data_IF_823263860743
#
_entry.id   IF_823263860743
#
_cell.length_a   1.000
_cell.length_b   1.000
_cell.length_c   1.000
_cell.angle_alpha   90.00
_cell.angle_beta   90.00
_cell.angle_gamma   90.00
#
_symmetry.space_group_name_H-M   'P 1'
#
loop_
_entity.id
_entity.type
_entity.pdbx_description
1 polymer ?
#
# COMPACT_ATOMS: atom_id res chain seq x y z
N UNK A 1 -0.38 -8.76 -34.22
CA UNK A 1 -1.09 -9.12 -32.80
C UNK A 1 -0.34 -7.85 -31.78
N UNK A 2 -1.35 -6.83 -31.23
CA UNK A 2 -0.27 -6.06 -30.09
C UNK A 2 -0.89 -6.89 -29.02
N UNK A 3 -0.02 -7.12 -28.07
CA UNK A 3 -0.15 -7.36 -26.75
C UNK A 3 -0.36 -6.23 -25.96
N UNK A 4 -1.78 -5.63 -25.87
CA UNK A 4 -1.79 -4.71 -24.98
C UNK A 4 -1.60 -4.26 -24.04
N UNK A 5 -0.32 -3.69 -23.65
CA UNK A 5 0.50 -3.18 -22.97
C UNK A 5 -0.27 -2.65 -21.04
N UNK A 6 -1.12 -3.90 -20.70
CA UNK A 6 -1.93 -3.77 -19.30
C UNK A 6 -1.30 -3.07 -18.82
N UNK A 7 -2.06 -2.07 -18.33
CA UNK A 7 -1.05 -1.10 -17.10
C UNK A 7 -2.25 -1.06 -15.62
N UNK A 8 -1.33 -1.53 -14.47
CA UNK A 8 -2.13 -1.74 -13.16
C UNK A 8 -1.85 -0.77 -12.57
N UNK A 9 -3.08 -0.04 -12.21
CA UNK A 9 -3.37 0.76 -10.80
C UNK A 9 -2.61 0.48 -9.82
N UNK A 10 -1.19 1.17 -9.23
CA UNK A 10 -0.59 0.90 -8.00
C UNK A 10 -1.16 2.02 -6.89
N UNK A 11 -2.02 1.19 -5.93
CA UNK A 11 -2.06 2.06 -4.89
C UNK A 11 -1.74 1.96 -3.25
N UNK A 12 -1.55 3.00 -2.97
CA UNK A 12 -1.24 2.87 -1.14
C UNK A 12 -2.71 3.06 -0.30
N UNK A 13 -3.01 1.70 0.01
CA UNK A 13 -4.22 1.65 0.64
C UNK A 13 -4.21 1.73 2.60
N UNK A 14 -4.69 2.39 3.03
CA UNK A 14 -5.05 2.59 4.45
C UNK A 14 -6.45 1.32 5.49
N UNK A 15 -5.87 0.81 6.21
CA UNK A 15 -6.43 -0.25 7.08
C UNK A 15 -6.36 0.35 8.39
N UNK A 16 -7.67 0.07 9.28
CA UNK A 16 -7.69 0.25 10.39
C UNK A 16 -6.97 -0.71 11.19
N UNK A 17 -6.55 -1.01 11.77
CA UNK A 17 -5.61 -2.22 13.28
C UNK A 17 -6.28 -2.79 14.31
N UNK A 18 -7.18 -1.71 14.95
CA UNK A 18 -7.46 -1.95 16.37
C UNK A 18 -6.98 -0.78 17.36
N UNK A 19 -7.17 -1.12 18.62
CA UNK A 19 -6.65 -0.62 19.79
C UNK A 19 -5.93 -1.25 20.02
N UNK A 20 -4.86 -0.85 21.21
CA UNK A 20 -3.74 -1.46 21.91
C UNK A 20 -4.75 -1.80 23.14
N UNK A 21 -3.91 -2.58 24.11
CA UNK A 21 -4.66 -2.59 25.32
C UNK A 21 -5.03 -1.54 26.39
N UNK A 22 -4.40 -0.64 26.43
CA UNK A 22 -4.99 0.62 26.78
C UNK A 22 -6.28 1.34 26.23
N UNK A 23 -6.55 0.34 25.33
CA UNK A 23 -7.63 1.13 24.20
C UNK A 23 -7.49 2.08 23.53
N UNK A 24 -6.19 2.25 23.23
CA UNK A 24 -6.00 3.86 22.11
C UNK A 24 -6.19 3.11 20.53
N UNK A 25 -5.87 4.14 19.92
CA UNK A 25 -6.26 3.56 18.44
C UNK A 25 -4.76 3.07 17.64
N UNK A 26 -4.24 1.92 17.46
CA UNK A 26 -3.31 1.91 16.68
C UNK A 26 -3.22 2.84 15.33
N UNK A 27 -1.84 2.98 15.08
CA UNK A 27 -1.56 3.84 13.85
C UNK A 27 -1.93 3.12 12.82
N UNK A 28 -2.66 3.93 11.63
CA UNK A 28 -3.11 2.79 10.91
C UNK A 28 -2.54 2.44 10.30
N UNK A 29 -2.03 0.91 9.41
CA UNK A 29 -1.55 0.45 8.51
C UNK A 29 -1.57 0.77 7.36
N UNK A 30 -0.35 0.91 6.52
CA UNK A 30 -0.39 1.39 5.02
C UNK A 30 0.28 -0.01 4.41
N UNK A 31 -0.50 -0.17 2.94
CA UNK A 31 0.00 -0.97 2.51
C UNK A 31 0.02 -0.89 0.62
N UNK A 32 0.99 -1.45 -0.06
CA UNK A 32 0.92 -1.50 -1.45
C UNK A 32 -0.36 -2.00 -2.29
N UNK A 33 -1.58 -1.48 -2.93
CA UNK A 33 -2.06 -2.89 -3.07
C UNK A 33 -2.33 -2.12 -4.76
N UNK A 34 -3.09 -3.25 -5.52
CA UNK A 34 -3.90 -3.16 -6.97
C UNK A 34 -4.72 -3.91 -7.09
N UNK A 35 -6.07 -3.89 -8.06
CA UNK A 35 -7.01 -4.64 -8.49
C UNK A 35 -6.56 -5.72 -9.25
N UNK A 36 -6.93 -6.54 -9.26
CA UNK A 36 -6.65 -7.70 -10.82
C UNK A 36 -7.90 -8.46 -11.33
N UNK A 37 -8.79 -8.32 -10.26
CA UNK A 37 -9.85 -9.03 -10.67
C UNK A 37 -11.28 -8.27 -9.74
N UNK A 38 -12.30 -8.51 -9.94
CA UNK A 38 -13.43 -8.27 -9.35
C UNK A 38 -14.45 -6.83 -9.62
N UNK A 39 -15.46 -6.24 -9.29
CA UNK A 39 -16.20 -5.08 -9.05
C UNK A 39 -15.67 -4.04 -8.16
N UNK A 40 -15.68 -2.81 -8.32
CA UNK A 40 -15.47 -1.62 -7.43
C UNK A 40 -16.19 -1.82 -5.82
N UNK A 41 -17.15 -2.64 -6.13
CA UNK A 41 -17.30 -2.69 -4.63
C UNK A 41 -16.65 -4.13 -3.55
N UNK A 42 -16.67 -4.99 -4.58
CA UNK A 42 -15.65 -5.93 -4.17
C UNK A 42 -14.65 -6.57 -4.93
N UNK A 43 -13.85 -5.29 -4.95
CA UNK A 43 -12.20 -5.46 -5.35
C UNK A 43 -10.96 -6.96 -5.15
N UNK A 44 -10.83 -7.28 -5.98
CA UNK A 44 -9.97 -8.40 -5.64
C UNK A 44 -8.70 -7.93 -6.26
N UNK A 45 -7.60 -8.32 -5.40
CA UNK A 45 -6.22 -7.77 -5.79
C UNK A 45 -5.38 -8.35 -4.95
N UNK A 46 -3.71 -8.17 -4.69
CA UNK A 46 -2.63 -8.10 -4.44
C UNK A 46 -2.41 -7.31 -3.36
N UNK A 47 -2.07 -7.37 -2.30
CA UNK A 47 -1.30 -6.69 -1.26
C UNK A 47 0.00 -7.19 -0.55
N UNK A 48 0.58 -5.79 -0.49
CA UNK A 48 2.08 -5.86 -0.29
C UNK A 48 2.35 -5.00 0.94
N UNK A 49 2.93 -5.63 1.79
CA UNK A 49 3.38 -4.67 2.91
C UNK A 49 4.27 -5.21 4.17
N UNK A 50 4.60 -4.54 4.82
CA UNK A 50 5.40 -4.96 6.48
C UNK A 50 4.49 -5.46 7.03
N UNK A 51 4.75 -6.86 7.20
CA UNK A 51 3.46 -7.05 8.59
C UNK A 51 3.72 -7.43 9.52
N UNK A 52 3.34 -7.46 10.98
CA UNK A 52 3.96 -7.54 12.15
C UNK A 52 3.89 -6.58 13.02
N UNK A 53 4.56 -6.80 13.84
CA UNK A 53 4.77 -5.25 14.87
C UNK A 53 6.64 -5.05 15.15
N UNK A 54 6.94 -3.95 16.10
CA UNK A 54 8.40 -3.46 16.04
C UNK A 54 9.46 -4.97 16.34
N UNK A 55 8.84 -5.93 16.93
CA UNK A 55 9.71 -7.12 16.99
C UNK A 55 9.59 -8.28 16.07
N UNK A 56 8.41 -8.37 15.13
CA UNK A 56 8.27 -9.18 14.33
C UNK A 56 8.00 -8.74 12.66
N UNK A 57 8.33 -7.21 12.64
CA UNK A 57 7.86 -6.66 10.95
C UNK A 57 8.66 -8.24 10.31
N UNK A 58 8.13 -8.35 8.87
CA UNK A 58 8.52 -9.37 8.10
C UNK A 58 7.90 -8.65 6.31
N UNK A 59 8.22 -8.77 5.56
CA UNK A 59 7.83 -8.71 4.17
C UNK A 59 6.39 -9.41 4.00
N UNK A 60 5.35 -9.40 3.81
CA UNK A 60 3.85 -9.98 3.31
C UNK A 60 3.15 -9.70 1.94
N UNK A 61 3.24 -10.73 1.28
CA UNK A 61 2.56 -10.50 -0.34
C UNK A 61 1.37 -11.58 -0.16
N UNK A 62 0.15 -10.73 -0.41
CA UNK A 62 -1.21 -11.60 0.01
C UNK A 62 -1.50 -11.49 -1.20
N UNK A 63 -2.07 -12.23 -1.67
CA UNK A 63 -2.68 -12.20 -3.40
C UNK A 63 -4.34 -12.91 -3.81
N UNK A 64 -5.06 -12.08 -3.90
CA UNK A 64 -5.77 -12.97 -4.86
C UNK A 64 -6.86 -12.36 -3.38
N UNK A 65 -7.06 -11.72 -3.15
CA UNK A 65 -7.58 -11.32 -1.81
C UNK A 65 -8.49 -10.13 -1.92
N UNK A 66 -9.72 -9.88 -1.38
CA UNK A 66 -10.43 -8.29 -1.04
C UNK A 66 -9.54 -7.46 -0.12
N UNK A 67 -9.34 -6.40 -1.46
CA UNK A 67 -9.01 -5.03 -0.85
C UNK A 67 -9.90 -4.00 -0.44
N UNK A 68 -11.12 -4.37 0.18
CA UNK A 68 -11.99 -2.98 0.71
C UNK A 68 -12.96 -5.01 1.28
N UNK A 69 -12.66 -4.09 2.91
CA UNK A 69 -13.13 -4.66 3.81
C UNK A 69 -13.52 -3.86 5.02
N UNK A 70 -14.40 -4.07 6.15
CA UNK A 70 -14.43 -3.38 7.54
C UNK A 70 -13.83 -2.59 7.88
N UNK A 71 -12.33 -3.02 7.45
CA UNK A 71 -11.15 -2.32 8.14
C UNK A 71 -10.85 -1.17 7.17
N UNK A 72 -11.07 -1.12 5.64
CA UNK A 72 -10.63 -0.64 4.84
C UNK A 72 -11.03 1.38 5.03
N UNK A 73 -10.00 1.93 5.01
CA UNK A 73 -9.97 3.37 5.23
C UNK A 73 -9.29 4.23 4.14
N UNK A 74 -9.47 4.44 3.06
CA UNK A 74 -9.07 4.79 1.68
C UNK A 74 -8.48 3.98 0.61
N UNK A 75 -7.80 4.43 -0.30
CA UNK A 75 -6.73 3.60 -1.49
C UNK A 75 -6.44 5.00 -2.33
N UNK A 76 -5.26 5.25 -2.21
CA UNK A 76 -4.87 6.34 -3.03
C UNK A 76 -4.06 6.21 -4.32
N UNK A 77 -4.61 6.42 -5.37
CA UNK A 77 -3.62 6.03 -6.33
C UNK A 77 -2.09 6.85 -6.85
N UNK A 78 -1.17 6.18 -6.96
CA UNK A 78 0.32 6.70 -6.61
C UNK A 78 0.93 6.17 -7.77
N UNK A 79 0.37 5.52 -8.43
CA UNK A 79 1.54 5.20 -9.88
C UNK A 79 0.40 4.03 -11.19
N UNK A 80 1.39 3.81 -11.78
CA UNK A 80 1.54 2.43 -12.57
C UNK A 80 2.38 1.62 -12.83
N UNK A 81 1.60 0.17 -12.87
CA UNK A 81 2.51 -0.73 -13.06
C UNK A 81 2.51 -1.46 -14.31
N UNK A 82 3.48 -1.53 -15.37
CA UNK A 82 3.22 -2.69 -16.54
C UNK A 82 2.53 -4.16 -15.92
N UNK A 83 1.77 -5.02 -16.33
CA UNK A 83 1.92 -5.84 -15.89
C UNK A 83 2.25 -6.76 -16.31
N UNK A 84 3.07 -6.84 -17.25
CA UNK A 84 4.17 -8.08 -17.75
C UNK A 84 5.46 -7.99 -16.70
N UNK A 85 5.54 -6.94 -16.07
CA UNK A 85 6.64 -6.01 -15.01
C UNK A 85 6.50 -6.82 -13.60
N UNK A 86 5.42 -7.45 -13.02
CA UNK A 86 5.05 -7.63 -12.01
C UNK A 86 5.94 -8.61 -11.31
N UNK A 87 6.82 -9.32 -12.19
CA UNK A 87 7.60 -10.08 -11.13
C UNK A 87 9.00 -9.23 -10.68
N UNK A 88 9.15 -8.48 -11.52
CA UNK A 88 9.97 -7.04 -10.81
C UNK A 88 9.96 -6.51 -10.03
N UNK A 89 8.89 -5.90 -10.10
CA UNK A 89 8.28 -5.18 -8.95
C UNK A 89 8.14 -5.85 -7.71
N UNK A 90 7.68 -7.11 -7.71
CA UNK A 90 7.30 -8.04 -6.73
C UNK A 90 8.73 -8.41 -6.09
N UNK A 91 10.25 -8.59 -6.76
CA UNK A 91 11.27 -9.04 -6.30
C UNK A 91 12.11 -7.53 -5.99
N UNK A 92 11.51 -6.25 -6.47
CA UNK A 92 11.87 -4.99 -5.65
C UNK A 92 11.47 -4.77 -4.66
N UNK A 93 10.20 -4.85 -4.52
CA UNK A 93 9.45 -5.44 -2.84
C UNK A 93 10.18 -5.79 -1.85
N UNK A 94 10.36 -7.00 -2.23
CA UNK A 94 11.18 -8.18 -1.24
C UNK A 94 12.60 -7.85 -1.06
N UNK A 95 13.73 -7.18 -1.55
CA UNK A 95 14.38 -6.81 -1.14
C UNK A 95 14.51 -4.83 -0.54
N UNK A 96 13.35 -4.75 0.04
CA UNK A 96 12.93 -3.28 0.87
C UNK A 96 13.52 -3.52 2.28
N UNK A 97 14.79 -2.62 2.96
CA UNK A 97 14.96 -3.28 4.05
C UNK A 97 13.73 -3.28 5.47
N UNK A 98 13.33 -3.96 6.00
CA UNK A 98 12.62 -3.92 7.05
C UNK A 98 13.50 -3.86 8.61
N UNK A 99 13.46 -2.73 9.34
CA UNK A 99 14.23 -2.58 10.28
C UNK A 99 13.28 -2.82 11.53
N UNK A 100 13.57 -3.39 12.68
CA UNK A 100 13.00 -4.39 14.05
C UNK A 100 14.00 -3.50 15.16
N UNK A 101 13.11 -3.49 16.08
CA UNK A 101 13.50 -3.05 17.20
C UNK A 101 13.21 -1.01 17.16
N UNK A 102 13.21 -0.68 15.71
CA UNK A 102 12.99 1.12 15.53
C UNK A 102 11.89 1.55 15.93
N UNK A 103 11.58 2.06 17.47
CA UNK A 103 10.50 2.70 17.60
C UNK A 103 9.73 3.82 16.44
N UNK A 104 11.06 4.51 15.46
CA UNK A 104 10.00 5.28 14.77
C UNK A 104 10.44 4.62 13.34
N UNK A 105 10.37 3.16 13.37
CA UNK A 105 10.10 2.58 11.73
C UNK A 105 8.75 1.38 12.29
N UNK A 106 8.24 2.29 11.00
CA UNK A 106 6.45 1.49 10.99
C UNK A 106 6.55 0.57 9.36
N UNK A 107 5.20 0.17 9.06
CA UNK A 107 5.05 -0.17 7.28
C UNK A 107 4.73 1.15 6.97
N UNK A 108 4.23 2.42 7.15
CA UNK A 108 4.79 3.47 6.38
C UNK A 108 5.88 3.71 5.58
N UNK A 109 6.79 3.33 6.52
CA UNK A 109 8.09 3.94 6.42
C UNK A 109 8.79 2.99 5.06
N UNK A 110 8.51 1.52 5.22
CA UNK A 110 8.34 0.86 4.34
C UNK A 110 7.83 0.56 2.64
N UNK A 111 6.29 1.47 3.10
CA UNK A 111 5.75 1.89 1.88
C UNK A 111 6.11 3.13 1.32
N UNK A 112 6.98 3.89 1.75
CA UNK A 112 7.07 5.06 1.11
C UNK A 112 8.84 4.77 0.59
N UNK A 113 9.64 3.52 1.24
CA UNK A 113 10.80 3.09 0.45
C UNK A 113 10.34 2.78 -0.68
N UNK A 114 9.57 1.73 -0.61
CA UNK A 114 9.31 1.07 -2.21
C UNK A 114 8.83 1.91 -2.93
N UNK A 115 8.42 2.70 -2.70
CA UNK A 115 7.78 4.08 -3.75
C UNK A 115 9.06 4.43 -4.41
N UNK A 116 9.54 4.60 -3.51
CA UNK A 116 10.88 5.62 -3.71
C UNK A 116 11.61 4.31 -4.80
N UNK A 117 11.78 3.46 -4.31
CA UNK A 117 12.76 2.48 -5.41
C UNK A 117 12.23 2.03 -6.42
N UNK A 118 10.49 1.87 -6.91
CA UNK A 118 9.91 1.39 -7.43
C UNK A 118 10.24 2.70 -8.65
N UNK A 119 10.10 3.79 -8.11
CA UNK A 119 10.17 5.02 -9.13
C UNK A 119 11.65 5.10 -9.65
N UNK A 120 12.91 4.81 -9.17
CA UNK A 120 13.94 4.67 -9.14
C UNK A 120 14.41 3.49 -10.80
N UNK A 121 13.74 2.33 -10.44
CA UNK A 121 13.40 1.07 -11.50
C UNK A 121 13.43 1.67 -12.44
N UNK A 122 12.46 2.61 -12.94
CA UNK A 122 11.87 3.21 -13.53
C UNK A 122 9.88 3.06 -13.69
N UNK A 123 9.38 2.41 -12.85
CA UNK A 123 7.78 2.58 -12.67
C UNK A 123 7.30 3.74 -13.25
N UNK A 124 6.55 4.05 -13.35
CA UNK A 124 5.69 4.98 -13.43
C UNK A 124 5.19 5.07 -12.48
N UNK A 125 5.44 5.71 -11.04
CA UNK A 125 5.57 6.11 -10.39
C UNK A 125 4.98 7.87 -9.96
N UNK A 126 3.99 8.33 -9.59
CA UNK A 126 3.74 9.87 -9.93
C UNK A 126 4.67 10.84 -9.63
N UNK A 127 5.27 11.76 -10.80
CA UNK A 127 6.73 12.11 -9.92
C UNK A 127 6.66 13.19 -8.76
N UNK A 128 5.37 13.79 -8.92
CA UNK A 128 5.16 14.91 -7.81
C UNK A 128 4.80 14.14 -6.09
N UNK A 129 4.98 12.91 -6.46
CA UNK A 129 4.78 12.42 -5.32
C UNK A 129 5.53 12.52 -4.22
N UNK A 130 5.52 13.12 -3.04
CA UNK A 130 6.37 13.48 -2.10
C UNK A 130 6.03 12.79 -0.45
N UNK A 131 6.71 12.28 0.47
CA UNK A 131 6.26 12.15 1.96
C UNK A 131 5.27 12.72 2.19
N UNK A 132 5.01 14.13 2.23
CA UNK A 132 4.46 14.87 2.35
C UNK A 132 2.89 14.48 1.65
N UNK A 133 2.95 14.85 0.65
CA UNK A 133 1.56 14.97 -0.30
C UNK A 133 1.37 13.33 -0.11
N UNK A 134 1.84 12.23 0.61
CA UNK A 134 1.41 11.50 0.47
C UNK A 134 0.83 11.00 1.94
N UNK A 135 1.38 11.97 2.91
CA UNK A 135 0.65 11.83 4.04
C UNK A 135 -0.89 12.48 4.44
N UNK A 136 -0.56 13.74 3.40
CA UNK A 136 -1.52 14.46 3.11
C UNK A 136 -3.04 14.02 2.72
N UNK A 137 -2.41 13.09 1.28
CA UNK A 137 -3.51 12.19 0.83
C UNK A 137 -4.20 11.19 1.34
N UNK A 138 -3.44 10.92 2.41
CA UNK A 138 -4.04 9.52 3.47
C UNK A 138 -4.65 10.16 4.54
N UNK A 139 -4.14 11.15 4.62
CA UNK A 139 -5.39 11.91 5.80
C UNK A 139 -6.32 11.96 5.41
N UNK A 140 -6.35 13.23 4.23
CA UNK A 140 -7.74 13.10 3.19
C UNK A 140 -8.47 12.30 3.36
N UNK A 141 -7.89 11.04 3.28
CA UNK A 141 -8.83 9.79 2.87
C UNK A 141 -9.43 9.41 4.09
N UNK A 142 -8.90 9.54 5.43
CA UNK A 142 -9.42 9.18 6.66
C UNK A 142 -10.60 9.80 7.26
N UNK A 143 -10.37 11.21 6.92
CA UNK A 143 -11.37 12.36 6.64
C UNK A 143 -12.44 12.20 6.22
N UNK A 144 -12.44 11.81 4.99
CA UNK A 144 -13.54 11.72 3.76
C UNK A 144 -14.05 10.26 4.29
N UNK A 145 -13.59 9.04 4.92
CA UNK A 145 -13.89 7.63 5.19
C UNK A 145 -14.92 7.93 6.84
N UNK A 146 -14.68 8.98 7.67
CA UNK A 146 -15.00 9.45 8.98
C UNK A 146 -16.52 10.19 8.58
N UNK A 147 -16.03 10.96 7.87
CA UNK A 147 -17.62 11.81 7.07
C UNK A 147 -18.26 11.07 6.45
N UNK A 148 -18.06 9.87 5.62
CA UNK A 148 -19.01 9.03 4.94
C UNK A 148 -18.73 9.10 3.98
N UNK A 149 -18.44 10.06 3.20
CA UNK A 149 -17.93 10.48 1.36
C UNK A 149 -17.05 8.95 1.13
N UNK A 150 -16.59 8.17 1.46
CA UNK A 150 -16.06 7.12 0.66
C UNK A 150 -16.13 5.47 1.47
#
# INVERSE_FOLDING_TARGET
MAEGNSQIVLEVTQVWRGKDSEGKDLPLHWALTFKTAGTDDRPIGNCYNAAGNIDTYCYEAERDIMLRNDNWRGSLPVGRIPAESLHKFERILSQIPITRHDPSWNCQNWVWASLRELRHAGFSIEPVLTWSRLRDGMFDLLEAWECGDI
#
